data_IF_741651540113
#
_entry.id   IF_741651540113
#
_cell.length_a   1.000
_cell.length_b   1.000
_cell.length_c   1.000
_cell.angle_alpha   90.00
_cell.angle_beta   90.00
_cell.angle_gamma   90.00
#
_symmetry.space_group_name_H-M   'P 1'
#
loop_
_entity.id
_entity.type
_entity.pdbx_description
1 polymer ?
#
# COMPACT_ATOMS: atom_id res chain seq x y z
N UNK A 1 -17.58 21.98 9.76
CA UNK A 1 -16.22 21.41 9.52
C UNK A 1 -16.28 20.04 9.27
N UNK A 2 -15.78 18.86 8.43
CA UNK A 2 -16.22 17.80 8.36
C UNK A 2 -14.79 17.28 9.04
N UNK A 3 -15.22 16.62 10.22
CA UNK A 3 -14.15 15.77 10.94
C UNK A 3 -13.78 14.53 10.22
N UNK A 4 -12.19 14.42 10.46
CA UNK A 4 -11.05 13.39 9.60
C UNK A 4 -11.54 12.07 9.88
N UNK A 5 -11.48 11.33 9.16
CA UNK A 5 -11.58 9.57 9.83
C UNK A 5 -10.14 9.22 10.12
N UNK A 6 -9.72 8.65 11.34
CA UNK A 6 -8.37 8.41 11.53
C UNK A 6 -7.01 7.93 10.52
N UNK A 7 -8.18 7.49 8.99
CA UNK A 7 -7.41 7.19 7.93
C UNK A 7 -7.04 8.39 7.11
N UNK A 8 -7.83 8.79 7.10
CA UNK A 8 -8.00 10.45 6.63
C UNK A 8 -6.25 11.68 7.42
N UNK A 9 -6.54 10.98 8.57
CA UNK A 9 -5.64 12.03 9.55
C UNK A 9 -4.22 11.29 9.35
N UNK A 10 -3.95 10.22 9.00
CA UNK A 10 -2.85 9.37 9.16
C UNK A 10 -2.32 9.35 7.30
N UNK A 11 -3.10 9.42 6.40
CA UNK A 11 -2.55 9.90 5.01
C UNK A 11 -1.93 11.60 5.68
N UNK A 12 -2.92 12.24 6.09
CA UNK A 12 -2.41 14.16 5.84
C UNK A 12 -0.91 13.80 6.77
N UNK A 13 -0.54 12.80 7.85
CA UNK A 13 0.45 12.55 8.69
C UNK A 13 1.45 12.59 7.84
N UNK A 14 1.29 11.48 7.05
CA UNK A 14 2.57 10.77 6.13
C UNK A 14 2.99 12.01 5.26
N UNK A 15 1.76 12.36 4.80
CA UNK A 15 2.06 13.48 3.64
C UNK A 15 2.77 15.07 4.11
N UNK A 16 2.43 14.87 5.23
CA UNK A 16 3.04 16.19 6.09
C UNK A 16 4.15 16.29 6.94
N UNK A 17 4.99 14.57 7.46
CA UNK A 17 5.83 14.52 8.20
C UNK A 17 7.05 13.64 7.56
N UNK A 18 7.09 12.92 5.87
CA UNK A 18 7.71 12.41 5.17
C UNK A 18 8.28 13.27 4.02
N UNK A 19 9.65 13.44 3.94
CA UNK A 19 10.19 14.08 2.32
C UNK A 19 10.01 13.05 1.59
N UNK A 20 9.08 13.08 0.83
CA UNK A 20 9.09 12.33 -0.38
C UNK A 20 10.20 12.53 -1.87
N UNK A 21 10.25 13.65 -1.91
CA UNK A 21 11.46 14.35 -3.45
C UNK A 21 12.43 13.15 -3.70
N UNK A 22 12.80 12.65 -2.38
CA UNK A 22 13.98 11.37 -2.90
C UNK A 22 13.29 10.22 -3.77
N UNK A 23 12.03 9.73 -2.98
CA UNK A 23 11.28 8.93 -3.93
C UNK A 23 10.96 9.19 -5.13
N UNK A 24 10.54 10.35 -5.47
CA UNK A 24 9.83 11.33 -6.96
C UNK A 24 10.57 11.32 -7.58
N UNK A 25 11.81 11.15 -7.18
CA UNK A 25 13.14 11.51 -7.99
C UNK A 25 13.35 10.11 -8.37
N UNK A 26 13.33 9.10 -7.79
CA UNK A 26 13.81 7.95 -8.27
C UNK A 26 12.97 7.31 -8.94
N UNK A 27 11.65 7.48 -8.81
CA UNK A 27 10.30 7.15 -9.45
C UNK A 27 10.79 7.77 -10.90
N UNK A 28 10.59 8.56 -11.33
CA UNK A 28 10.94 9.28 -12.67
C UNK A 28 12.00 8.66 -12.82
N UNK A 29 13.42 8.67 -12.28
CA UNK A 29 14.58 7.71 -13.37
C UNK A 29 14.94 6.77 -13.59
N UNK A 30 14.29 6.15 -12.60
CA UNK A 30 13.46 4.27 -12.82
C UNK A 30 12.73 3.71 -13.70
N UNK A 31 11.99 4.70 -14.43
CA UNK A 31 10.75 4.51 -15.09
C UNK A 31 9.86 4.12 -14.50
N UNK A 32 9.16 4.30 -12.87
CA UNK A 32 7.75 3.76 -12.17
C UNK A 32 7.03 4.95 -12.99
N UNK A 33 7.38 5.98 -13.06
CA UNK A 33 6.68 7.40 -13.69
C UNK A 33 7.05 8.18 -14.46
N UNK A 34 6.21 8.96 -15.53
CA UNK A 34 6.79 9.42 -16.40
C UNK A 34 7.31 10.54 -16.10
N UNK A 35 6.78 11.53 -15.32
CA UNK A 35 7.51 12.57 -14.52
C UNK A 35 7.02 13.13 -13.39
N UNK A 36 7.01 13.93 -12.86
CA UNK A 36 7.46 14.13 -11.50
C UNK A 36 5.66 14.31 -10.34
N UNK A 37 5.65 15.25 -11.75
CA UNK A 37 3.83 15.36 -11.12
C UNK A 37 2.57 14.02 -11.10
N UNK A 38 3.47 13.26 -12.12
CA UNK A 38 2.63 12.09 -11.96
C UNK A 38 3.02 10.77 -11.47
N UNK A 39 4.03 11.00 -10.70
CA UNK A 39 4.77 10.32 -9.60
C UNK A 39 3.81 10.81 -8.34
N UNK A 40 3.97 11.84 -8.14
CA UNK A 40 3.30 12.93 -6.94
C UNK A 40 2.08 12.16 -6.78
N UNK A 41 1.18 12.27 -7.97
CA UNK A 41 -0.24 12.11 -7.82
C UNK A 41 -0.47 10.53 -7.58
N UNK A 42 0.34 9.69 -8.12
CA UNK A 42 0.44 8.18 -8.16
C UNK A 42 0.51 7.86 -6.90
N UNK A 43 1.71 8.44 -6.05
CA UNK A 43 2.03 8.57 -4.86
C UNK A 43 1.52 8.56 -3.68
N UNK A 44 0.05 9.22 -4.14
CA UNK A 44 -1.05 9.80 -3.70
C UNK A 44 -1.91 8.36 -3.36
N UNK A 45 -2.22 7.84 -4.19
CA UNK A 45 -2.95 6.47 -4.69
C UNK A 45 -2.07 5.40 -3.58
N UNK A 46 -0.65 4.98 -3.94
CA UNK A 46 -0.17 4.62 -2.75
C UNK A 46 -0.18 4.46 -1.51
N UNK A 47 0.07 5.80 -1.29
CA UNK A 47 -0.48 6.20 0.75
C UNK A 47 -1.97 5.89 0.93
N UNK A 48 -2.88 6.33 0.21
CA UNK A 48 -4.46 5.98 0.37
C UNK A 48 -4.36 4.38 0.42
N UNK A 49 -3.41 3.52 -0.54
CA UNK A 49 -3.29 2.00 -0.15
C UNK A 49 -3.12 1.72 1.19
N UNK A 50 -1.80 1.90 1.75
CA UNK A 50 -0.91 1.88 2.36
C UNK A 50 -1.72 2.29 4.24
N UNK A 51 -2.54 3.30 4.07
CA UNK A 51 -3.11 3.70 5.24
C UNK A 51 -4.33 2.73 5.69
N UNK A 52 -4.86 1.72 4.43
CA UNK A 52 -5.88 0.46 4.51
C UNK A 52 -5.08 -0.46 5.23
N UNK A 53 -3.82 -0.95 5.24
CA UNK A 53 -3.47 -2.11 5.65
C UNK A 53 -3.39 -1.89 7.26
N UNK A 54 -3.41 -0.68 7.70
CA UNK A 54 -3.03 -0.72 9.03
C UNK A 54 -4.46 -0.66 10.09
N UNK A 55 -5.38 -1.42 9.37
CA UNK A 55 -6.61 -1.96 10.09
C UNK A 55 -6.29 -3.29 10.33
N UNK A 56 -6.81 -3.39 11.51
CA UNK A 56 -7.36 -5.05 12.43
C UNK A 56 -8.87 -5.46 11.76
N UNK A 57 -9.79 -4.36 10.56
CA UNK A 57 -10.66 -4.49 10.55
C UNK A 57 -11.00 -5.30 8.72
N UNK A 58 -9.50 -5.64 8.37
CA UNK A 58 -9.48 -6.45 7.06
C UNK A 58 -9.27 -7.92 7.53
N UNK A 59 -9.79 -8.50 8.21
CA UNK A 59 -8.98 -9.93 9.18
C UNK A 59 -9.12 -11.03 8.16
N UNK A 60 -10.43 -10.92 7.25
CA UNK A 60 -11.60 -12.24 7.01
C UNK A 60 -11.48 -12.04 5.10
N UNK A 61 -10.74 -10.78 4.84
CA UNK A 61 -10.92 -9.85 3.14
C UNK A 61 -9.79 -10.01 2.81
N UNK A 62 -9.39 -10.33 1.66
CA UNK A 62 -8.07 -9.95 0.64
C UNK A 62 -8.02 -8.97 0.78
N UNK A 63 -7.15 -7.77 1.01
CA UNK A 63 -6.95 -6.42 0.68
C UNK A 63 -5.76 -6.05 0.08
N UNK A 64 -6.19 -5.46 -1.29
CA UNK A 64 -5.02 -6.08 -2.67
C UNK A 64 -4.87 -4.40 -3.13
N UNK A 65 -3.52 -4.90 -4.04
CA UNK A 65 -3.01 -3.80 -5.13
C UNK A 65 -3.19 -4.30 -6.05
N UNK A 66 -3.85 -3.18 -7.47
CA UNK A 66 -3.78 -3.69 -8.36
C UNK A 66 -2.22 -3.23 -9.64
N UNK A 67 -2.03 -4.49 -10.48
CA UNK A 67 -1.06 -3.81 -11.00
C UNK A 67 -1.04 -2.69 -12.17
N UNK A 68 -0.24 -1.83 -12.19
CA UNK A 68 -0.41 -0.88 -13.04
C UNK A 68 0.90 0.56 -11.93
N UNK A 69 0.35 1.71 -12.12
CA UNK A 69 0.93 2.75 -11.73
C UNK A 69 1.20 2.78 -10.10
N UNK A 70 0.26 2.00 -9.30
CA UNK A 70 0.19 2.66 -7.82
C UNK A 70 1.20 1.40 -7.66
N UNK A 71 0.93 0.14 -8.38
CA UNK A 71 2.21 -0.97 -8.02
C UNK A 71 3.65 -0.49 -8.21
N UNK A 72 3.63 -0.03 -9.32
CA UNK A 72 4.77 0.74 -9.84
C UNK A 72 5.66 1.51 -8.94
N UNK A 73 4.28 2.38 -8.65
CA UNK A 73 5.25 3.42 -7.53
C UNK A 73 5.50 3.00 -6.09
N UNK A 74 4.79 1.72 -5.91
CA UNK A 74 5.04 1.05 -4.71
C UNK A 74 6.49 0.54 -4.17
N UNK A 75 6.66 0.02 -5.93
CA UNK A 75 8.21 -0.45 -5.35
C UNK A 75 9.11 0.45 -5.38
N UNK A 76 8.89 1.82 -6.24
CA UNK A 76 9.74 2.86 -6.33
C UNK A 76 10.09 3.19 -4.86
N UNK A 77 9.00 3.26 -3.67
CA UNK A 77 8.58 3.41 -2.36
C UNK A 77 9.88 2.95 -1.73
N UNK A 78 9.36 1.10 -1.44
CA UNK A 78 10.27 0.26 -1.47
C UNK A 78 11.77 0.10 -1.83
N UNK A 79 11.79 0.30 -2.79
CA UNK A 79 13.20 0.67 -2.79
C UNK A 79 14.13 1.49 -2.21
N UNK A 80 13.35 2.95 -1.87
CA UNK A 80 13.51 3.93 -0.97
C UNK A 80 13.83 3.80 0.41
N UNK A 81 14.04 2.44 0.74
CA UNK A 81 13.83 1.33 1.72
C UNK A 81 14.10 2.33 3.02
N UNK A 82 15.17 3.70 3.31
CA UNK A 82 15.29 4.25 4.77
C UNK A 82 13.71 5.33 4.66
N UNK A 83 13.14 5.50 4.08
CA UNK A 83 12.37 6.60 3.79
C UNK A 83 10.80 5.12 4.04
N UNK A 84 10.95 4.11 3.28
CA UNK A 84 9.52 3.37 3.25
C UNK A 84 9.91 2.38 5.05
N UNK A 85 11.21 2.45 5.70
CA UNK A 85 10.90 1.76 7.18
C UNK A 85 10.76 2.93 7.78
N UNK A 86 10.34 4.10 7.90
CA UNK A 86 10.41 5.18 8.59
C UNK A 86 8.34 5.29 8.46
N UNK A 87 8.05 5.53 7.38
CA UNK A 87 6.78 5.26 7.13
C UNK A 87 6.09 4.14 7.94
N UNK A 88 6.24 2.95 7.42
CA UNK A 88 5.80 2.17 8.25
C UNK A 88 5.93 2.07 9.74
N UNK A 89 6.76 2.41 9.90
CA UNK A 89 7.09 2.97 11.77
C UNK A 89 6.33 3.22 12.28
N UNK A 90 6.51 4.81 11.91
CA UNK A 90 5.83 5.90 12.05
C UNK A 90 4.25 6.15 11.85
N UNK A 91 3.96 5.40 10.94
CA UNK A 91 2.42 5.49 10.81
C UNK A 91 1.30 4.56 10.38
N UNK A 92 2.11 3.47 9.74
CA UNK A 92 1.08 1.69 9.83
C UNK A 92 1.59 1.21 10.61
N UNK A 93 1.82 1.06 11.17
CA UNK A 93 2.81 0.38 12.86
C UNK A 93 3.46 -0.89 12.63
N UNK A 94 3.78 -1.33 11.31
CA UNK A 94 4.49 -2.81 10.93
C UNK A 94 4.95 -2.45 9.34
N UNK A 95 6.12 -3.23 9.13
CA UNK A 95 6.81 -3.18 7.55
C UNK A 95 5.54 -4.51 6.52
N UNK A 96 5.29 -3.31 6.02
CA UNK A 96 3.96 -4.29 4.44
C UNK A 96 5.50 -4.66 3.70
N UNK A 97 5.24 -6.30 3.50
CA UNK A 97 5.95 -7.00 2.62
C UNK A 97 5.10 -7.26 1.04
N UNK A 98 5.97 -6.70 0.14
CA UNK A 98 4.61 -6.70 -1.20
C UNK A 98 5.43 -8.38 -1.69
N UNK A 99 4.21 -9.15 -1.29
CA UNK A 99 4.40 -10.04 -1.62
C UNK A 99 3.37 -10.92 -2.68
N UNK A 100 4.53 -10.74 -4.51
CA UNK A 100 3.74 -11.09 -5.26
C UNK A 100 2.91 -12.35 -5.35
N UNK A 101 1.95 -12.43 -5.93
CA UNK A 101 1.23 -13.96 -6.26
C UNK A 101 1.12 -14.39 -7.32
N UNK A 102 1.29 -15.97 -6.33
CA UNK A 102 1.53 -17.15 -7.73
C UNK A 102 0.30 -17.03 -8.26
N UNK A 103 -0.02 -17.65 -9.50
CA UNK A 103 -1.34 -18.42 -10.05
C UNK A 103 -2.44 -19.25 -9.26
N UNK A 104 -1.74 -19.84 -7.91
CA UNK A 104 -2.73 -20.61 -7.74
C UNK A 104 -3.36 -19.69 -6.25
N UNK A 105 -2.47 -19.05 -5.56
CA UNK A 105 -2.43 -17.70 -4.44
C UNK A 105 -3.52 -16.61 -5.03
N UNK A 106 -3.57 -17.04 -6.38
CA UNK A 106 -4.70 -15.65 -7.30
C UNK A 106 -6.43 -16.46 -7.03
N UNK A 107 -6.37 -17.64 -6.67
CA UNK A 107 -7.97 -18.38 -6.37
C UNK A 107 -8.47 -17.44 -5.61
N UNK A 108 -9.53 -17.17 -5.50
CA UNK A 108 -10.23 -16.20 -4.51
C UNK A 108 -10.04 -14.79 -4.15
N UNK A 109 -8.83 -14.26 -4.56
CA UNK A 109 -8.33 -13.11 -4.47
C UNK A 109 -10.10 -11.62 -5.03
N UNK A 110 -10.42 -11.86 -6.08
CA UNK A 110 -11.54 -11.33 -6.74
C UNK A 110 -12.48 -11.26 -5.98
N UNK A 111 -12.64 -10.95 -4.86
CA UNK A 111 -13.43 -10.27 -3.51
C UNK A 111 -12.60 -9.25 -3.13
N UNK A 112 -11.60 -9.38 -3.00
CA UNK A 112 -10.47 -8.31 -2.56
C UNK A 112 -10.33 -6.93 -3.18
N UNK A 113 -10.92 -7.45 -4.90
CA UNK A 113 -10.77 -6.23 -5.83
C UNK A 113 -11.39 -5.14 -4.99
N UNK A 114 -12.97 -5.70 -5.69
CA UNK A 114 -14.14 -4.66 -5.12
C UNK A 114 -13.90 -4.32 -3.69
N UNK A 115 -13.44 -5.02 -2.40
CA UNK A 115 -13.47 -4.47 -1.39
C UNK A 115 -12.46 -3.59 -1.33
N UNK A 116 -10.83 -3.39 -1.73
CA UNK A 116 -10.24 -3.03 -1.58
C UNK A 116 -10.84 -1.24 -2.06
N UNK A 117 -11.09 -1.37 -3.13
CA UNK A 117 -11.63 -0.23 -4.42
C UNK A 117 -12.64 0.44 -3.36
N UNK A 118 -13.76 -0.23 -2.98
CA UNK A 118 -15.07 0.31 -2.10
C UNK A 118 -14.14 0.97 -0.53
N UNK A 119 -13.91 0.13 0.03
CA UNK A 119 -13.06 0.69 0.83
C UNK A 119 -12.29 1.97 1.14
N UNK A 120 -11.29 2.33 -0.06
CA UNK A 120 -10.70 3.37 -0.10
C UNK A 120 -11.46 4.74 -0.41
N UNK A 121 -12.47 4.47 -1.29
CA UNK A 121 -13.10 4.96 -1.66
C UNK A 121 -14.15 5.96 -0.44
N UNK A 122 -14.99 4.67 0.24
CA UNK A 122 -15.76 5.12 1.14
C UNK A 122 -14.33 6.37 2.33
N UNK A 123 -13.02 5.67 2.14
CA UNK A 123 -12.53 6.28 3.39
C UNK A 123 -11.81 7.92 3.12
N UNK A 124 -11.80 7.76 1.77
CA UNK A 124 -11.15 9.37 1.50
C UNK A 124 -12.13 9.76 0.58
N UNK A 125 -13.32 9.92 0.61
CA UNK A 125 -14.35 10.40 -0.62
C UNK A 125 -13.84 11.18 -1.79
N UNK A 126 -13.98 12.62 -1.71
CA UNK A 126 -13.33 13.52 -2.65
C UNK A 126 -12.05 13.64 -2.69
N UNK A 127 -11.25 13.32 -1.51
CA UNK A 127 -9.48 13.19 -1.71
C UNK A 127 -9.15 11.93 -2.33
N UNK A 128 -10.09 10.86 -2.96
CA UNK A 128 -9.40 9.66 -3.30
C UNK A 128 -8.55 10.20 -4.47
N UNK A 129 -7.22 9.40 -4.65
CA UNK A 129 -6.27 9.81 -5.77
C UNK A 129 -6.89 9.24 -7.48
N UNK A 130 -6.45 10.05 -8.17
CA UNK A 130 -7.04 9.04 -9.44
C UNK A 130 -6.89 8.13 -10.06
N UNK A 131 -5.81 7.54 -9.47
CA UNK A 131 -4.96 6.42 -9.65
C UNK A 131 -6.27 5.38 -9.29
N UNK A 132 -7.00 5.27 -7.98
CA UNK A 132 -7.50 4.61 -7.41
C UNK A 132 -9.17 5.29 -8.27
N UNK A 133 -9.30 6.25 -8.35
CA UNK A 133 -10.42 6.14 -9.47
C UNK A 133 -10.59 5.52 -10.56
N UNK A 134 -9.01 5.18 -11.31
CA UNK A 134 -8.96 4.63 -12.53
C UNK A 134 -9.56 3.00 -12.41
N UNK A 135 -8.81 2.47 -10.87
CA UNK A 135 -9.45 1.10 -10.88
C UNK A 135 -10.83 0.78 -10.65
N UNK A 136 -11.41 1.92 -10.05
CA UNK A 136 -12.64 1.81 -10.15
C UNK A 136 -13.57 1.60 -11.26
N UNK A 137 -12.74 2.88 -12.32
CA UNK A 137 -13.19 2.56 -13.59
C UNK A 137 -13.14 1.14 -14.62
N UNK A 138 -12.20 0.53 -14.29
CA UNK A 138 -11.48 -0.42 -14.72
C UNK A 138 -12.25 -1.90 -14.41
N UNK A 139 -12.63 -1.57 -12.83
CA UNK A 139 -13.58 -2.58 -11.67
C UNK A 139 -15.27 -2.32 -12.82
N UNK A 140 -15.55 -1.24 -12.80
CA UNK A 140 -16.80 -1.36 -13.53
C UNK A 140 -17.02 -1.67 -14.73
N UNK A 141 -16.18 -1.39 -15.88
CA UNK A 141 -16.35 -2.71 -16.77
C UNK A 141 -15.83 -3.97 -17.03
N UNK A 142 -15.58 -4.61 -15.49
CA UNK A 142 -15.35 -5.93 -15.80
C UNK A 142 -13.32 -6.35 -16.19
N UNK A 143 -12.85 -5.29 -16.26
CA UNK A 143 -11.60 -5.53 -16.56
C UNK A 143 -10.77 -5.68 -15.48
N UNK A 144 -10.74 -5.76 -14.24
CA UNK A 144 -9.91 -6.36 -12.97
C UNK A 144 -10.68 -7.33 -12.62
N UNK A 145 -9.73 -8.73 -13.05
CA UNK A 145 -10.07 -9.65 -12.56
C UNK A 145 -8.76 -10.95 -11.41
N UNK A 146 -8.60 -11.38 -11.26
CA UNK A 146 -7.56 -12.50 -10.12
C UNK A 146 -5.92 -12.19 -10.88
N UNK A 147 -5.62 -12.02 -12.21
CA UNK A 147 -4.49 -11.83 -12.93
C UNK A 147 -4.57 -10.51 -12.93
N UNK A 148 -5.32 -8.96 -12.48
CA UNK A 148 -4.74 -7.63 -12.16
C UNK A 148 -4.16 -7.24 -10.99
N UNK A 149 -4.28 -8.19 -9.92
CA UNK A 149 -4.02 -8.39 -9.04
C UNK A 149 -1.95 -8.29 -8.91
N UNK A 150 -1.26 -7.15 -8.27
CA UNK A 150 -0.28 -7.32 -8.19
C UNK A 150 0.40 -8.23 -7.21
N UNK A 151 0.09 -7.60 -6.11
CA UNK A 151 0.21 -8.33 -3.98
C UNK A 151 -1.12 -7.89 -3.50
N UNK A 152 -1.05 -9.41 -2.34
CA UNK A 152 -1.79 -8.94 -1.46
C UNK A 152 -1.50 -8.26 0.14
N UNK A 153 -2.32 -8.03 1.23
CA UNK A 153 -1.45 -7.22 2.27
C UNK A 153 -1.03 -8.74 3.03
N UNK A 154 -0.58 -8.05 4.02
CA UNK A 154 -0.09 -8.67 4.82
C UNK A 154 -0.65 -9.66 5.75
N UNK A 155 -0.22 -10.86 6.05
CA UNK A 155 -0.91 -12.21 6.68
C UNK A 155 0.29 -13.17 7.19
N UNK A 156 0.09 -14.08 7.68
CA UNK A 156 1.15 -14.90 7.97
C UNK A 156 1.61 -15.65 6.54
N UNK A 157 2.88 -15.34 5.99
CA UNK A 157 3.37 -15.90 5.02
C UNK A 157 4.51 -17.38 5.76
N UNK A 158 4.24 -18.25 5.26
CA UNK A 158 4.97 -19.60 5.38
C UNK A 158 5.84 -19.54 5.00
N UNK A 159 6.87 -18.98 3.85
CA UNK A 159 8.05 -18.54 3.54
C UNK A 159 8.86 -17.50 4.42
N UNK A 160 8.38 -16.80 4.84
CA UNK A 160 9.14 -15.58 5.47
C UNK A 160 8.65 -16.72 6.60
N UNK A 161 7.86 -17.24 7.53
CA UNK A 161 8.31 -17.88 8.54
C UNK A 161 9.69 -18.52 8.66
N UNK A 162 9.43 -19.72 7.59
CA UNK A 162 10.54 -20.75 7.78
C UNK A 162 12.06 -19.67 7.35
N UNK A 163 12.32 -18.68 6.59
CA UNK A 163 13.63 -17.83 6.46
C UNK A 163 14.08 -17.10 7.33
N UNK A 164 13.12 -16.32 7.67
CA UNK A 164 13.71 -15.43 8.75
C UNK A 164 12.71 -15.60 10.18
N UNK A 165 12.36 -16.57 11.08
CA UNK A 165 11.54 -16.49 12.21
C UNK A 165 10.51 -15.77 11.86
N UNK A 166 9.95 -14.96 11.07
CA UNK A 166 8.99 -13.68 11.27
C UNK A 166 7.65 -14.84 11.18
N UNK A 167 6.46 -14.81 12.33
CA UNK A 167 5.14 -15.54 12.62
C UNK A 167 4.51 -14.30 11.37
N UNK A 168 4.28 -13.50 11.72
CA UNK A 168 3.64 -11.71 10.92
C UNK A 168 4.22 -10.78 11.06
N UNK A 169 4.52 -10.09 10.00
CA UNK A 169 5.28 -9.05 9.67
C UNK A 169 4.45 -7.68 10.73
N UNK A 170 2.57 -8.27 11.34
CA UNK A 170 2.19 -7.39 11.71
C UNK A 170 3.17 -7.41 13.41
N UNK A 171 3.93 -8.51 13.64
CA UNK A 171 4.84 -8.02 14.69
C UNK A 171 5.87 -7.76 14.86
N UNK A 172 6.56 -7.54 13.25
CA UNK A 172 8.15 -6.88 12.73
C UNK A 172 8.85 -6.60 14.34
N UNK A 173 8.14 -5.01 14.32
CA UNK A 173 8.89 -3.98 14.92
C UNK A 173 9.18 -4.66 16.48
N UNK A 174 8.61 -5.83 17.25
CA UNK A 174 8.46 -6.09 18.46
C UNK A 174 9.51 -7.28 18.69
N UNK A 175 10.41 -8.05 17.28
CA UNK A 175 11.33 -8.32 17.28
C UNK A 175 12.53 -7.80 16.78
N UNK A 176 12.21 -6.62 16.04
CA UNK A 176 13.12 -5.87 15.22
C UNK A 176 13.29 -4.29 16.46
N UNK A 177 13.46 -4.25 17.40
CA UNK A 177 13.66 -3.11 18.14
C UNK A 177 15.19 -2.32 17.94
N UNK A 178 15.38 -1.17 16.82
CA UNK A 178 16.21 -0.53 16.66
C UNK A 178 16.08 0.13 18.16
N UNK A 179 17.29 -0.29 18.82
CA UNK A 179 17.85 0.30 20.20
C UNK A 179 18.79 1.91 19.49
N UNK A 180 17.79 3.03 20.05
CA UNK A 180 18.91 4.26 19.42
C UNK A 180 18.23 5.65 19.01
N UNK A 181 17.06 5.72 18.52
CA UNK A 181 16.75 6.86 18.08
C UNK A 181 15.40 7.53 18.48
N UNK A 182 16.09 8.44 19.35
CA UNK A 182 15.30 9.56 19.90
C UNK A 182 16.05 10.89 19.55
#
# INVERSE_FOLDING_TARGET
MTVLTVAQERFRAMKSHVDFAPVIRFAVEGGFAPDERSAERVLDGVLQWLVGHASAEHAQTPYVMMNGDVDEMFHALILNTRIYLQLCREHIGFYIHHTPLDAEEAEGVEEGIGYTIDYILDTFGDLVSPSILHWKEQFDRGELTASSVSCMGNGYEPAVKELLDIDDFRTFWDRNVIEGTA
#
